data_IF_811139652005
#
_entry.id   IF_811139652005
#
_cell.length_a   1.000
_cell.length_b   1.000
_cell.length_c   1.000
_cell.angle_alpha   90.00
_cell.angle_beta   90.00
_cell.angle_gamma   90.00
#
_symmetry.space_group_name_H-M   'P 1'
#
loop_
_entity.id
_entity.type
_entity.pdbx_description
1 polymer ?
#
# COMPACT_ATOMS: atom_id res chain seq x y z
N UNK A 1 3.02 -20.96 15.11
CA UNK A 1 2.10 -19.38 15.85
C UNK A 1 2.01 -19.45 17.27
N UNK A 2 1.71 -20.07 17.88
CA UNK A 2 1.60 -20.03 19.79
C UNK A 2 2.52 -18.84 20.35
N UNK A 3 3.92 -19.29 19.89
CA UNK A 3 4.47 -18.48 21.21
C UNK A 3 4.42 -16.99 20.09
N UNK A 4 4.33 -16.32 19.21
CA UNK A 4 4.37 -15.19 18.88
C UNK A 4 2.90 -14.02 18.50
N UNK A 5 2.18 -15.03 17.95
CA UNK A 5 0.81 -14.98 17.31
C UNK A 5 -0.28 -15.28 18.47
N UNK A 6 -0.26 -16.23 19.34
CA UNK A 6 -0.73 -16.81 19.83
C UNK A 6 -2.10 -17.31 19.63
N UNK A 7 -1.52 -18.12 18.19
CA UNK A 7 -2.89 -18.80 17.45
C UNK A 7 -2.45 -20.63 17.71
N UNK A 8 -3.16 -21.36 18.05
CA UNK A 8 -2.64 -22.76 17.60
C UNK A 8 -3.25 -23.06 16.14
N UNK A 9 -1.67 -23.90 15.84
CA UNK A 9 -2.56 -24.04 13.57
C UNK A 9 -3.04 -25.13 14.24
N UNK A 10 -4.06 -25.54 13.34
CA UNK A 10 -4.92 -26.88 12.86
C UNK A 10 -4.16 -27.52 11.75
N UNK A 11 -4.61 -28.41 12.06
CA UNK A 11 -3.87 -29.92 10.67
C UNK A 11 -3.92 -28.88 9.60
N UNK A 12 -5.14 -28.49 8.74
CA UNK A 12 -5.13 -27.58 7.70
C UNK A 12 -4.50 -26.37 7.46
N UNK A 13 -3.89 -25.65 8.76
CA UNK A 13 -2.81 -24.34 8.50
C UNK A 13 -1.30 -25.03 8.35
N UNK A 14 -1.03 -26.49 8.79
CA UNK A 14 0.01 -26.94 8.57
C UNK A 14 0.49 -27.67 7.48
N UNK A 15 -0.51 -27.93 6.77
CA UNK A 15 -0.72 -28.67 5.63
C UNK A 15 -0.74 -27.04 4.09
N UNK A 16 -1.25 -25.99 4.56
CA UNK A 16 -1.52 -25.27 3.15
C UNK A 16 -0.04 -24.16 3.48
N UNK A 17 0.73 -24.02 4.81
CA UNK A 17 2.34 -24.12 4.66
C UNK A 17 3.19 -24.91 3.82
N UNK A 18 2.75 -26.39 3.99
CA UNK A 18 3.74 -27.28 3.43
C UNK A 18 3.54 -27.41 2.02
N UNK A 19 2.70 -27.15 1.85
CA UNK A 19 2.42 -26.60 0.37
C UNK A 19 2.90 -25.86 -0.26
N UNK A 20 2.57 -24.82 -0.07
CA UNK A 20 2.76 -23.13 -0.23
C UNK A 20 4.06 -22.75 -0.34
N UNK A 21 5.28 -23.58 0.78
CA UNK A 21 6.67 -23.28 1.06
C UNK A 21 7.02 -24.30 -0.43
N UNK A 22 6.86 -25.81 -0.83
CA UNK A 22 7.32 -26.42 -1.36
C UNK A 22 7.20 -25.83 -3.33
N UNK A 23 6.13 -24.96 -3.15
CA UNK A 23 5.65 -24.38 -4.78
C UNK A 23 6.22 -23.11 -4.90
N UNK A 24 7.13 -22.76 -3.93
CA UNK A 24 8.22 -21.12 -4.08
C UNK A 24 9.08 -20.52 -2.67
N UNK A 25 9.81 -20.23 -3.01
CA UNK A 25 10.42 -19.01 -2.48
C UNK A 25 10.14 -18.01 -1.24
N UNK A 26 8.70 -17.91 -2.15
CA UNK A 26 7.96 -16.59 -1.23
C UNK A 26 7.17 -17.51 -0.59
N UNK A 27 6.19 -18.77 -0.82
CA UNK A 27 5.36 -19.64 -0.50
C UNK A 27 5.10 -19.70 1.23
N UNK A 28 6.35 -20.08 1.56
CA UNK A 28 5.95 -20.53 2.98
C UNK A 28 5.68 -18.70 3.82
N UNK A 29 6.77 -18.23 4.07
CA UNK A 29 6.17 -16.81 4.20
C UNK A 29 4.77 -15.99 3.31
N UNK A 30 4.65 -16.68 2.43
CA UNK A 30 2.68 -15.87 2.04
C UNK A 30 2.11 -16.89 2.31
N UNK A 31 2.36 -17.93 3.23
CA UNK A 31 1.05 -18.67 3.82
C UNK A 31 0.58 -18.26 5.40
N UNK A 32 1.66 -16.88 5.66
CA UNK A 32 1.29 -16.70 6.89
C UNK A 32 0.23 -16.00 7.08
N UNK A 33 -0.14 -14.98 5.93
CA UNK A 33 -1.16 -13.92 6.39
C UNK A 33 -2.38 -15.16 6.12
N UNK A 34 -2.91 -16.07 5.12
CA UNK A 34 -4.08 -16.40 4.86
C UNK A 34 -3.79 -17.43 6.37
N UNK A 35 -3.44 -18.48 7.03
CA UNK A 35 -3.64 -18.85 8.50
C UNK A 35 -3.58 -17.78 9.32
N UNK A 36 -3.09 -16.86 9.28
CA UNK A 36 -3.44 -15.75 10.34
C UNK A 36 -4.94 -15.05 10.67
N UNK A 37 -5.43 -15.04 8.80
CA UNK A 37 -6.66 -13.86 8.47
C UNK A 37 -7.85 -14.93 8.54
N UNK A 38 -7.87 -16.40 8.56
CA UNK A 38 -9.11 -17.15 9.34
C UNK A 38 -9.03 -16.90 10.25
N UNK A 39 -8.38 -16.57 11.27
CA UNK A 39 -8.54 -16.08 13.07
C UNK A 39 -9.52 -14.86 13.35
N UNK A 40 -8.72 -13.96 12.27
CA UNK A 40 -9.37 -12.45 12.71
C UNK A 40 -10.20 -12.21 11.67
N UNK A 41 -10.81 -12.95 10.66
CA UNK A 41 -11.68 -11.77 9.31
C UNK A 41 -11.07 -10.82 8.71
N UNK A 42 -9.54 -11.27 8.62
CA UNK A 42 -9.52 -10.47 7.26
C UNK A 42 -9.06 -11.48 6.16
N UNK A 43 -9.54 -10.41 5.09
CA UNK A 43 -8.93 -11.19 3.47
C UNK A 43 -7.69 -10.22 3.23
N UNK A 44 -7.17 -11.23 1.82
CA UNK A 44 -5.93 -10.95 1.17
C UNK A 44 -6.45 -10.86 -0.66
N UNK A 45 -6.37 -9.81 -1.44
CA UNK A 45 -7.02 -10.26 -2.14
C UNK A 45 -6.02 -10.28 -3.61
N UNK A 46 -4.31 -10.59 -3.35
CA UNK A 46 -3.13 -10.43 -3.94
C UNK A 46 -2.46 -10.45 -3.32
N UNK A 47 -0.98 -11.29 -3.93
CA UNK A 47 -0.02 -11.23 -2.88
C UNK A 47 1.08 -10.05 -3.61
N UNK A 48 0.19 -8.64 -4.35
CA UNK A 48 1.05 -7.97 -4.86
C UNK A 48 0.39 -6.61 -4.50
N UNK A 49 0.77 -5.39 -5.64
CA UNK A 49 -0.25 -4.24 -5.14
C UNK A 49 -1.76 -4.39 -5.52
N UNK A 50 -2.15 -3.18 -5.06
CA UNK A 50 -3.77 -2.83 -5.80
C UNK A 50 -3.96 -1.31 -6.17
N UNK A 51 -4.67 -1.28 -7.32
CA UNK A 51 -4.90 -0.10 -7.73
C UNK A 51 -5.36 1.33 -6.97
N UNK A 52 -5.81 0.71 -6.09
CA UNK A 52 -6.20 1.34 -4.44
C UNK A 52 -6.29 2.95 -4.56
N UNK A 53 -6.85 4.23 -4.60
CA UNK A 53 -6.60 5.43 -4.29
C UNK A 53 -5.96 5.32 -2.94
N UNK A 54 -4.90 6.54 -2.64
CA UNK A 54 -4.15 6.14 -1.14
C UNK A 54 -4.25 7.73 -0.85
N UNK A 55 -4.54 8.05 0.73
CA UNK A 55 -5.02 9.17 1.06
C UNK A 55 -3.28 9.67 1.56
N UNK A 56 -3.68 11.52 1.15
CA UNK A 56 -2.68 11.86 1.62
C UNK A 56 -2.90 13.09 2.75
N UNK A 57 -1.53 13.12 3.32
CA UNK A 57 -1.78 13.80 4.88
C UNK A 57 -0.84 15.04 4.51
N UNK A 58 -1.10 16.28 4.59
CA UNK A 58 -0.67 17.50 4.68
C UNK A 58 -0.88 18.20 5.80
N UNK A 59 0.56 19.00 6.59
CA UNK A 59 0.44 19.62 7.97
C UNK A 59 1.35 20.86 7.28
N UNK A 60 0.70 22.27 8.18
CA UNK A 60 1.40 23.19 7.88
C UNK A 60 1.46 24.22 6.57
N UNK A 61 2.02 25.45 6.57
CA UNK A 61 1.48 26.63 5.45
C UNK A 61 1.53 26.13 4.11
N UNK A 62 0.71 25.75 3.37
CA UNK A 62 0.34 25.18 2.15
C UNK A 62 -0.31 23.88 2.26
N UNK A 63 -0.43 23.55 3.39
CA UNK A 63 -1.25 21.72 3.48
C UNK A 63 -2.85 21.98 2.77
N UNK A 64 -3.20 23.16 2.92
CA UNK A 64 -4.81 23.32 2.05
C UNK A 64 -4.84 23.12 0.74
N UNK A 65 -3.01 23.23 -0.22
CA UNK A 65 -3.33 22.41 -1.55
C UNK A 65 -3.83 20.86 -1.66
N UNK A 66 -2.98 20.07 -1.03
CA UNK A 66 -2.89 18.39 -0.70
C UNK A 66 -4.42 18.03 -0.77
N UNK A 67 -5.29 19.13 -0.42
CA UNK A 67 -7.03 18.27 -0.26
C UNK A 67 -7.41 18.58 -1.74
N UNK A 68 -7.69 16.92 -2.24
CA UNK A 68 -8.21 16.98 -3.29
C UNK A 68 -8.10 15.38 -3.95
N UNK A 69 -7.97 14.89 -4.91
CA UNK A 69 -8.14 13.70 -5.31
C UNK A 69 -6.98 14.02 -6.69
N UNK A 70 -5.55 13.62 -6.78
CA UNK A 70 -4.50 14.03 -7.42
C UNK A 70 -4.06 13.18 -7.78
N UNK A 71 -3.18 12.45 -9.30
CA UNK A 71 -1.92 11.69 -9.72
C UNK A 71 -1.12 11.69 -9.06
N UNK A 72 -0.35 10.64 -8.66
CA UNK A 72 0.75 10.52 -7.91
C UNK A 72 2.06 11.27 -8.23
N UNK A 73 1.95 11.54 -9.71
CA UNK A 73 2.70 12.75 -10.32
C UNK A 73 3.01 14.17 -9.80
N UNK A 74 1.54 14.70 -9.61
CA UNK A 74 0.92 16.16 -8.96
C UNK A 74 1.53 16.11 -7.83
N UNK A 75 1.75 14.85 -6.73
CA UNK A 75 2.33 15.26 -5.58
C UNK A 75 4.14 16.03 -5.50
N UNK A 76 4.82 15.29 -6.24
CA UNK A 76 6.32 16.38 -6.48
C UNK A 76 6.16 17.51 -6.55
N UNK A 77 5.43 17.69 -7.78
CA UNK A 77 5.40 19.07 -8.16
C UNK A 77 4.63 20.03 -7.57
N UNK A 78 3.57 19.96 -6.49
CA UNK A 78 3.02 20.73 -5.29
C UNK A 78 4.06 20.65 -4.20
N UNK A 79 4.86 19.75 -3.68
CA UNK A 79 5.75 19.92 -2.59
C UNK A 79 7.06 20.79 -3.16
N UNK A 80 7.55 20.80 -4.28
CA UNK A 80 8.61 20.87 -5.07
C UNK A 80 8.13 23.06 -4.87
N UNK A 81 7.01 23.34 -5.57
CA UNK A 81 6.62 24.69 -5.86
C UNK A 81 6.29 24.94 -4.13
N UNK A 82 6.18 24.74 -3.36
CA UNK A 82 6.10 25.04 -1.91
C UNK A 82 7.37 25.33 -1.34
N UNK A 83 8.00 24.63 -1.88
CA UNK A 83 9.13 24.56 -1.27
C UNK A 83 10.48 25.41 -2.17
N UNK A 84 9.90 26.24 -3.16
CA UNK A 84 10.47 26.94 -3.75
C UNK A 84 11.15 26.56 -4.40
N UNK A 85 11.60 25.39 -5.36
CA UNK A 85 11.88 24.72 -6.43
C UNK A 85 11.71 25.55 -7.60
N UNK A 86 12.74 25.88 -8.57
CA UNK A 86 12.20 26.22 -9.84
C UNK A 86 11.89 24.65 -10.63
N UNK A 87 10.66 24.77 -11.45
CA UNK A 87 10.17 23.55 -11.94
C UNK A 87 10.20 23.60 -13.32
N UNK A 88 11.80 22.47 -13.51
CA UNK A 88 12.42 22.69 -14.55
C UNK A 88 12.51 21.30 -15.41
N UNK A 89 11.12 20.72 -15.62
CA UNK A 89 11.18 19.60 -16.71
C UNK A 89 10.07 19.27 -17.17
N UNK A 90 9.55 19.13 -18.80
CA UNK A 90 8.80 19.49 -19.99
C UNK A 90 7.48 19.14 -19.26
N UNK A 91 6.67 20.32 -19.88
CA UNK A 91 5.19 21.11 -19.24
C UNK A 91 3.97 20.32 -19.68
N UNK A 92 3.98 19.10 -19.04
CA UNK A 92 2.61 18.50 -18.85
C UNK A 92 1.74 19.62 -17.82
N UNK A 93 1.65 20.44 -18.79
CA UNK A 93 0.08 21.57 -18.01
C UNK A 93 -0.16 20.58 -16.58
N UNK A 94 0.38 21.14 -14.93
CA UNK A 94 -0.55 20.95 -14.38
C UNK A 94 -1.95 21.25 -14.47
N UNK A 95 -2.58 20.32 -14.21
CA UNK A 95 -4.12 20.60 -14.48
C UNK A 95 -4.79 21.93 -13.32
N UNK A 96 -5.23 22.76 -13.95
CA UNK A 96 -5.95 23.68 -13.12
C UNK A 96 -6.63 23.16 -11.77
N UNK A 97 -6.26 23.57 -10.77
CA UNK A 97 -7.26 23.01 -9.55
C UNK A 97 -8.54 22.41 -9.72
N UNK A 98 -8.88 21.24 -9.38
CA UNK A 98 -10.15 20.96 -9.71
C UNK A 98 -10.00 20.17 -11.51
N UNK A 99 -9.19 20.32 -12.41
CA UNK A 99 -9.62 19.47 -13.64
C UNK A 99 -9.28 17.92 -13.94
N UNK A 100 -9.53 17.28 -13.71
CA UNK A 100 -9.02 15.55 -13.94
C UNK A 100 -8.87 15.35 -15.51
#
# INVERSE_FOLDING_TARGET
MKRYCNVEMTEEDVELYKRMRAESYYGGPNSIGPILSNHVDVGWTTYDHSAAPVPVFAFGPGAEKFAGIYDLTQIPRMIGQLAGYEMIYPVYQVPSLGEH
#
